data_IF_542569864181
#
_entry.id   IF_542569864181
#
_cell.length_a   1.000
_cell.length_b   1.000
_cell.length_c   1.000
_cell.angle_alpha   90.00
_cell.angle_beta   90.00
_cell.angle_gamma   90.00
#
_symmetry.space_group_name_H-M   'P 1'
#
loop_
_entity.id
_entity.type
_entity.pdbx_description
1 polymer ?
#
# COMPACT_ATOMS: atom_id res chain seq x y z
N UNK A 1 -2.30 -7.03 -15.83
CA UNK A 1 -4.16 -6.75 -14.78
C UNK A 1 -4.78 -5.61 -15.19
N UNK A 2 -3.91 -4.35 -15.50
CA UNK A 2 -4.93 -3.52 -15.84
C UNK A 2 -6.04 -3.39 -17.13
N UNK A 3 -5.30 -3.93 -17.97
CA UNK A 3 -5.31 -4.33 -19.58
C UNK A 3 -6.87 -5.24 -19.37
N UNK A 4 -6.33 -6.83 -18.76
CA UNK A 4 -6.94 -7.97 -18.84
C UNK A 4 -8.18 -7.47 -17.70
N UNK A 5 -8.07 -6.58 -16.49
CA UNK A 5 -9.68 -6.15 -15.82
C UNK A 5 -10.52 -5.13 -17.13
N UNK A 6 -10.05 -4.32 -17.83
CA UNK A 6 -10.74 -3.47 -19.06
C UNK A 6 -11.16 -4.06 -19.83
N UNK A 7 -10.83 -5.42 -20.60
CA UNK A 7 -11.13 -6.41 -21.51
C UNK A 7 -12.92 -6.67 -20.48
N UNK A 8 -12.77 -7.23 -19.74
CA UNK A 8 -13.55 -7.70 -18.63
C UNK A 8 -14.81 -6.61 -18.25
N UNK A 9 -14.34 -5.66 -17.87
CA UNK A 9 -15.85 -4.59 -17.24
C UNK A 9 -16.11 -3.51 -18.52
N UNK A 10 -17.18 -3.52 -18.84
CA UNK A 10 -18.11 -2.74 -19.65
C UNK A 10 -17.84 -1.28 -19.25
N UNK A 11 -17.31 -0.58 -20.70
CA UNK A 11 -17.06 0.75 -20.90
C UNK A 11 -18.11 1.95 -20.10
N UNK A 12 -19.20 1.41 -20.09
CA UNK A 12 -20.24 2.42 -19.62
C UNK A 12 -20.36 2.59 -18.15
N UNK A 13 -19.75 1.10 -17.55
CA UNK A 13 -19.76 1.48 -16.03
C UNK A 13 -18.25 2.02 -15.53
N UNK A 14 -17.54 2.09 -16.33
CA UNK A 14 -15.91 2.96 -15.92
C UNK A 14 -16.41 4.66 -16.11
N UNK A 15 -16.30 5.07 -14.40
CA UNK A 15 -16.56 6.43 -14.15
C UNK A 15 -15.48 7.45 -14.34
N UNK A 16 -14.02 6.39 -14.08
CA UNK A 16 -12.77 7.50 -14.14
C UNK A 16 -12.09 6.60 -14.97
N UNK A 17 -11.23 7.30 -15.95
CA UNK A 17 -10.02 6.30 -16.21
C UNK A 17 -9.10 5.75 -15.32
N UNK A 18 -9.25 4.43 -15.91
CA UNK A 18 -8.31 3.60 -14.99
C UNK A 18 -6.84 4.31 -14.95
N UNK A 19 -6.18 4.36 -13.58
CA UNK A 19 -5.02 4.94 -13.22
C UNK A 19 -3.88 3.87 -12.99
N UNK A 20 -2.78 3.57 -13.37
CA UNK A 20 -1.68 2.54 -13.02
C UNK A 20 -0.56 2.97 -13.09
N UNK A 21 0.10 2.46 -11.98
CA UNK A 21 1.34 3.17 -11.18
C UNK A 21 2.62 1.79 -11.40
N UNK A 22 3.53 1.99 -11.73
CA UNK A 22 4.59 1.37 -12.56
C UNK A 22 5.96 1.94 -12.15
N UNK A 23 7.41 0.79 -12.11
CA UNK A 23 8.34 1.23 -12.46
C UNK A 23 8.33 2.48 -13.55
N UNK A 24 9.73 3.04 -14.00
CA UNK A 24 10.20 3.74 -15.15
C UNK A 24 10.13 2.78 -16.19
N UNK A 25 11.09 2.34 -16.58
CA UNK A 25 10.84 0.66 -17.88
C UNK A 25 9.82 -0.33 -18.37
N UNK A 26 8.34 -0.15 -17.28
CA UNK A 26 7.69 -0.71 -17.72
C UNK A 26 6.13 0.33 -18.02
N UNK A 27 6.36 1.91 -18.73
CA UNK A 27 5.92 2.41 -18.84
C UNK A 27 5.92 2.42 -20.11
N UNK A 28 3.87 2.20 -20.55
CA UNK A 28 3.81 2.36 -21.92
C UNK A 28 2.48 3.41 -22.36
N UNK A 29 2.76 3.63 -23.63
CA UNK A 29 1.17 4.46 -23.77
C UNK A 29 0.13 3.69 -24.05
N UNK A 30 -0.99 4.33 -23.23
CA UNK A 30 -2.51 3.47 -23.26
C UNK A 30 -3.10 4.44 -23.62
N UNK A 31 -4.07 4.20 -24.45
CA UNK A 31 -5.49 5.04 -24.80
C UNK A 31 -6.51 5.26 -24.04
N UNK A 32 -6.82 4.54 -22.72
CA UNK A 32 -7.56 4.19 -22.21
C UNK A 32 -7.45 4.10 -20.73
N UNK A 33 -6.01 3.63 -20.65
CA UNK A 33 -5.25 3.62 -19.03
C UNK A 33 -4.25 4.85 -18.92
N UNK A 34 -4.34 6.32 -18.03
CA UNK A 34 -2.77 7.00 -17.42
C UNK A 34 -2.05 5.68 -16.47
N UNK A 35 -1.06 5.43 -17.15
CA UNK A 35 0.29 5.05 -16.33
C UNK A 35 0.98 5.69 -16.21
N UNK A 36 1.09 5.95 -14.81
CA UNK A 36 2.74 6.55 -14.01
C UNK A 36 3.64 5.69 -13.58
N UNK A 37 4.56 6.59 -13.97
CA UNK A 37 6.26 6.38 -14.11
C UNK A 37 6.72 6.34 -12.41
N UNK A 38 6.76 5.73 -11.30
CA UNK A 38 7.93 6.04 -10.26
C UNK A 38 8.66 4.96 -10.15
N UNK A 39 9.56 5.36 -8.57
CA UNK A 39 10.83 4.91 -8.29
C UNK A 39 10.89 3.45 -8.11
N UNK A 40 11.59 2.40 -8.39
CA UNK A 40 11.27 1.14 -7.45
C UNK A 40 12.58 1.06 -7.64
N UNK A 41 13.62 -0.15 -6.30
CA UNK A 41 12.92 0.03 -5.23
C UNK A 41 12.73 0.94 -4.07
N UNK A 42 13.66 2.60 -4.78
CA UNK A 42 13.61 3.18 -3.72
C UNK A 42 12.43 4.33 -4.23
N UNK A 43 11.66 4.74 -3.06
CA UNK A 43 10.54 5.66 -3.31
C UNK A 43 11.29 7.15 -3.80
N UNK A 44 10.14 7.49 -4.88
CA UNK A 44 10.75 9.35 -5.37
C UNK A 44 9.54 9.94 -5.68
N UNK A 45 9.71 11.28 -5.33
CA UNK A 45 8.64 12.46 -6.11
C UNK A 45 7.75 11.86 -6.91
N UNK A 46 7.81 11.34 -8.32
CA UNK A 46 7.03 10.91 -9.23
C UNK A 46 5.89 9.59 -8.18
N UNK A 47 6.39 9.09 -7.71
CA UNK A 47 5.42 7.99 -6.87
C UNK A 47 4.81 8.10 -5.74
N UNK A 48 5.15 9.85 -4.94
CA UNK A 48 4.50 10.38 -4.31
C UNK A 48 3.24 11.50 -5.07
N UNK A 49 3.39 12.18 -5.91
CA UNK A 49 2.43 12.47 -7.18
C UNK A 49 1.46 11.60 -7.49
N UNK A 50 1.71 10.08 -7.54
CA UNK A 50 1.26 9.42 -8.16
C UNK A 50 0.18 8.52 -6.89
N UNK A 51 0.71 8.38 -5.93
CA UNK A 51 -0.03 8.13 -4.66
C UNK A 51 -1.30 8.98 -4.17
N UNK A 52 -0.75 10.54 -4.18
CA UNK A 52 -1.86 11.80 -4.43
C UNK A 52 -2.99 11.81 -5.09
N UNK A 53 -2.64 11.31 -6.45
CA UNK A 53 -3.62 10.77 -7.60
C UNK A 53 -4.59 9.98 -7.09
N UNK A 54 -3.84 8.68 -6.58
CA UNK A 54 -5.23 7.73 -6.63
C UNK A 54 -5.89 7.53 -5.37
N UNK A 55 -4.85 8.29 -4.14
CA UNK A 55 -5.75 8.87 -2.93
C UNK A 55 -7.23 10.02 -2.98
N UNK A 56 -6.54 10.63 -4.10
CA UNK A 56 -8.11 12.03 -5.11
C UNK A 56 -8.66 10.83 -5.67
N UNK A 57 -8.73 10.25 -6.49
CA UNK A 57 -9.64 9.35 -7.15
C UNK A 57 -10.50 8.48 -6.31
N UNK A 58 -10.02 7.89 -5.13
CA UNK A 58 -10.34 6.95 -4.24
C UNK A 58 -11.24 7.78 -3.37
N UNK A 59 -10.85 9.01 -3.07
CA UNK A 59 -11.53 9.93 -1.88
C UNK A 59 -12.87 10.33 -1.95
N UNK A 60 -13.22 10.45 -3.86
CA UNK A 60 -14.24 10.94 -4.62
C UNK A 60 -15.34 9.99 -4.97
N UNK A 61 -14.76 8.65 -4.63
CA UNK A 61 -15.98 7.63 -5.03
C UNK A 61 -16.63 7.62 -3.54
N UNK A 62 -18.38 7.44 -4.61
CA UNK A 62 -19.23 7.63 -3.42
C UNK A 62 -19.88 5.94 -2.96
N UNK A 63 -21.17 5.99 -1.75
CA UNK A 63 -21.21 5.28 -1.46
C UNK A 63 -21.97 4.00 -2.64
N UNK A 64 -22.32 4.44 -3.75
CA UNK A 64 -23.06 3.49 -4.48
C UNK A 64 -21.93 3.11 -5.83
N UNK A 65 -20.44 3.62 -5.84
CA UNK A 65 -20.08 3.03 -7.05
C UNK A 65 -18.83 2.19 -6.24
N UNK A 66 -18.04 1.41 -7.19
CA UNK A 66 -17.17 0.27 -6.52
C UNK A 66 -15.61 0.84 -7.30
N UNK A 67 -14.74 0.67 -5.91
CA UNK A 67 -13.37 1.00 -6.63
C UNK A 67 -12.07 -0.57 -6.36
N UNK A 68 -11.97 -0.79 -7.82
CA UNK A 68 -11.48 -2.05 -8.57
C UNK A 68 -9.89 -1.65 -8.60
N UNK A 69 -9.09 -1.86 -6.89
CA UNK A 69 -7.91 -2.25 -6.91
C UNK A 69 -7.37 -3.38 -7.36
N UNK A 70 -6.01 -3.30 -8.25
CA UNK A 70 -5.01 -4.57 -9.19
C UNK A 70 -3.78 -3.76 -8.68
N UNK A 71 -3.76 -4.56 -7.25
CA UNK A 71 -2.09 -4.56 -6.42
C UNK A 71 -1.21 -6.04 -7.01
N UNK A 72 -0.11 -5.55 -7.14
CA UNK A 72 0.66 -6.44 -7.62
C UNK A 72 2.13 -5.87 -6.56
N UNK A 73 3.22 -6.89 -6.55
CA UNK A 73 4.85 -6.91 -6.07
C UNK A 73 5.31 -5.33 -6.42
N UNK A 74 6.15 -4.43 -5.62
CA UNK A 74 6.87 -3.22 -5.65
C UNK A 74 5.88 -2.12 -5.58
N UNK A 75 4.54 -2.15 -5.12
CA UNK A 75 3.52 -1.62 -4.78
C UNK A 75 4.11 -0.40 -3.55
N UNK A 76 4.51 -1.14 -2.56
CA UNK A 76 5.10 -0.81 -1.31
C UNK A 76 6.39 0.95 -2.13
N UNK A 77 6.85 0.38 -2.46
CA UNK A 77 7.66 1.40 -3.03
C UNK A 77 7.33 2.58 -3.99
N UNK A 78 6.12 2.26 -4.64
CA UNK A 78 5.73 2.90 -6.07
C UNK A 78 5.23 3.70 -5.38
N UNK A 79 4.78 3.57 -4.54
CA UNK A 79 2.86 4.26 -3.98
C UNK A 79 3.00 4.80 -2.09
N UNK A 80 4.65 5.82 -1.94
CA UNK A 80 4.75 6.21 -0.91
C UNK A 80 3.91 7.55 -0.85
N UNK A 81 3.60 7.62 0.48
CA UNK A 81 2.43 8.56 0.85
C UNK A 81 2.58 8.85 2.48
N UNK A 82 3.55 9.46 2.78
CA UNK A 82 3.60 9.91 4.13
C UNK A 82 2.47 11.22 4.67
N UNK A 83 2.41 10.94 5.77
CA UNK A 83 1.99 11.78 6.75
C UNK A 83 1.74 13.03 6.52
N UNK A 84 1.51 13.92 6.58
CA UNK A 84 1.65 15.81 6.31
C UNK A 84 3.16 15.72 7.26
N UNK A 85 3.51 15.50 8.21
CA UNK A 85 4.43 15.99 9.07
C UNK A 85 5.31 15.12 9.03
N UNK A 86 5.50 14.18 7.96
CA UNK A 86 6.44 13.54 7.54
C UNK A 86 7.02 13.76 6.36
N UNK A 87 8.51 14.46 5.49
CA UNK A 87 8.77 14.12 4.03
C UNK A 87 8.89 12.94 3.45
N UNK A 88 8.92 12.91 2.67
CA UNK A 88 9.44 11.32 1.66
C UNK A 88 11.24 11.35 1.66
N UNK A 89 11.79 12.20 2.42
CA UNK A 89 13.37 12.20 2.22
C UNK A 89 13.35 11.42 3.33
N UNK A 90 12.60 11.88 5.05
CA UNK A 90 12.75 11.54 6.43
C UNK A 90 12.11 9.83 6.21
N UNK A 91 11.05 9.67 5.59
CA UNK A 91 10.46 8.43 5.26
C UNK A 91 11.33 7.25 4.56
N UNK A 92 12.42 7.68 3.53
CA UNK A 92 13.37 6.80 2.99
C UNK A 92 14.55 6.91 3.75
N UNK A 93 15.30 7.72 4.79
CA UNK A 93 15.72 7.59 5.66
C UNK A 93 16.17 6.69 6.46
N UNK A 94 14.35 6.31 7.19
CA UNK A 94 14.12 5.68 8.29
C UNK A 94 14.08 4.37 7.55
N UNK A 95 13.40 3.92 6.36
CA UNK A 95 13.57 2.79 5.27
C UNK A 95 15.15 2.34 5.66
N UNK A 96 16.05 2.84 5.31
CA UNK A 96 17.28 2.35 4.84
C UNK A 96 18.00 2.20 6.20
N UNK A 97 17.49 3.13 7.59
CA UNK A 97 18.22 2.46 8.92
C UNK A 97 17.20 1.27 9.40
N UNK A 98 16.34 0.94 8.84
CA UNK A 98 15.58 -0.27 9.25
C UNK A 98 16.09 -1.60 7.91
N UNK A 99 16.43 -1.33 6.79
CA UNK A 99 16.91 -2.30 6.08
C UNK A 99 18.78 -2.68 6.62
N UNK A 100 19.38 -2.04 6.76
CA UNK A 100 20.91 -1.88 7.38
C UNK A 100 20.99 -2.02 8.72
N UNK A 101 19.95 -2.13 9.98
CA UNK A 101 19.79 -2.50 11.16
C UNK A 101 19.76 -4.12 10.87
N UNK A 102 19.02 -4.59 10.04
CA UNK A 102 18.93 -6.17 9.56
C UNK A 102 17.18 -6.27 10.37
N UNK A 103 16.46 -5.31 10.23
CA UNK A 103 14.96 -5.44 10.15
C UNK A 103 14.45 -6.41 9.72
N UNK A 104 13.34 -7.51 10.17
CA UNK A 104 13.17 -8.30 9.33
C UNK A 104 11.86 -7.93 8.37
N UNK A 105 11.16 -8.55 7.95
CA UNK A 105 10.34 -7.93 6.61
C UNK A 105 8.76 -7.66 7.66
N UNK A 106 8.58 -8.45 8.36
CA UNK A 106 7.34 -7.83 9.46
C UNK A 106 7.71 -6.53 10.28
N UNK A 107 8.93 -6.13 10.60
CA UNK A 107 9.21 -5.07 11.37
C UNK A 107 9.09 -3.93 10.95
N UNK A 108 9.69 -4.10 9.53
CA UNK A 108 9.74 -3.37 8.21
C UNK A 108 7.90 -2.51 7.86
N UNK A 109 7.57 -3.75 7.69
CA UNK A 109 6.27 -3.33 7.28
C UNK A 109 4.89 -3.21 8.49
N UNK A 110 5.78 -2.73 9.81
CA UNK A 110 4.92 -2.65 11.01
C UNK A 110 4.98 -0.87 10.73
N UNK A 111 6.25 -0.71 10.62
CA UNK A 111 7.06 1.07 10.40
C UNK A 111 6.45 1.58 9.53
N UNK A 112 6.26 0.89 7.93
CA UNK A 112 6.23 1.39 6.55
C UNK A 112 4.51 1.29 7.26
N UNK A 113 3.68 0.75 7.29
CA UNK A 113 2.66 0.97 7.92
C UNK A 113 1.76 2.47 8.40
N UNK A 114 2.47 2.46 9.80
CA UNK A 114 2.90 3.56 10.42
C UNK A 114 3.00 4.86 10.10
N UNK A 115 3.77 5.03 9.13
CA UNK A 115 4.35 6.09 8.43
C UNK A 115 3.81 6.74 6.29
N UNK A 116 2.67 6.07 6.86
CA UNK A 116 1.43 5.90 5.19
C UNK A 116 0.31 6.27 5.80
N UNK A 117 -0.37 6.90 5.01
CA UNK A 117 -1.76 7.10 4.68
C UNK A 117 -2.47 6.31 3.88
N UNK A 118 -1.67 5.35 2.75
CA UNK A 118 -2.00 4.25 2.23
C UNK A 118 -1.93 2.79 2.72
N UNK A 119 -1.20 2.82 3.30
CA UNK A 119 -0.87 1.38 4.10
C UNK A 119 -1.67 0.99 5.25
N UNK A 120 -1.58 -0.51 5.81
CA UNK A 120 -2.46 -0.43 7.08
C UNK A 120 -3.92 -0.29 7.30
N UNK A 121 -4.17 -0.98 5.79
CA UNK A 121 -5.56 -0.39 5.59
C UNK A 121 -6.30 0.91 5.40
N UNK A 122 -5.21 1.68 4.91
CA UNK A 122 -5.29 3.26 4.51
C UNK A 122 -6.21 3.30 3.24
N UNK A 123 -5.64 2.30 2.68
CA UNK A 123 -6.32 2.87 1.52
C UNK A 123 -8.16 2.47 1.24
N UNK A 124 -7.96 1.38 1.96
CA UNK A 124 -9.50 0.88 2.02
C UNK A 124 -10.19 2.44 2.98
N UNK A 125 -9.87 3.04 4.37
CA UNK A 125 -10.37 3.79 4.67
C UNK A 125 -10.93 5.34 3.45
N UNK A 126 -9.89 5.24 3.08
CA UNK A 126 -10.24 6.71 1.90
C UNK A 126 -11.40 6.29 1.02
N UNK A 127 -11.58 4.81 0.47
CA UNK A 127 -12.39 4.69 -0.16
C UNK A 127 -13.87 4.45 0.61
N UNK A 128 -13.58 4.12 1.26
CA UNK A 128 -14.98 4.62 2.60
C UNK A 128 -15.68 5.66 2.45
N UNK A 129 -16.98 5.63 2.24
CA UNK A 129 -17.96 4.49 1.95
C UNK A 129 -18.41 3.56 0.61
N UNK A 130 -17.48 3.90 -0.30
CA UNK A 130 -17.79 2.70 -1.60
C UNK A 130 -17.00 1.70 -1.41
N UNK A 131 -17.46 0.69 -1.70
CA UNK A 131 -17.27 -1.04 -2.02
C UNK A 131 -15.88 -0.58 -3.00
N UNK A 132 -15.03 -1.80 -2.19
CA UNK A 132 -13.47 -1.84 -2.67
C UNK A 132 -13.24 -3.31 -2.90
N UNK A 133 -13.32 -3.86 -3.93
CA UNK A 133 -12.36 -4.90 -4.25
C UNK A 133 -10.81 -4.99 -4.86
N UNK A 134 -10.02 -5.71 -4.24
CA UNK A 134 -8.83 -5.67 -4.67
C UNK A 134 -8.56 -7.11 -5.06
N UNK A 135 -8.00 -7.14 -6.48
CA UNK A 135 -7.57 -8.28 -7.23
C UNK A 135 -5.93 -8.17 -6.76
N UNK A 136 -5.07 -9.26 -6.33
CA UNK A 136 -3.81 -9.27 -5.75
C UNK A 136 -3.34 -10.42 -6.33
N UNK A 137 -1.81 -10.11 -7.11
CA UNK A 137 -0.45 -10.81 -7.29
C UNK A 137 0.02 -10.77 -6.53
N UNK A 138 0.01 -11.94 -5.80
CA UNK A 138 0.98 -12.33 -4.49
C UNK A 138 2.22 -12.45 -4.91
N UNK A 139 3.47 -12.46 -4.45
CA UNK A 139 4.80 -12.77 -4.40
C UNK A 139 5.82 -12.78 -3.01
N UNK A 140 4.58 -12.72 -1.80
CA UNK A 140 4.46 -13.30 -0.63
C UNK A 140 3.86 -14.69 -0.38
N UNK A 141 5.00 -15.46 0.52
CA UNK A 141 4.73 -16.90 0.69
C UNK A 141 3.63 -17.61 1.03
N UNK A 142 2.96 -16.41 2.20
CA UNK A 142 1.94 -16.91 2.86
C UNK A 142 0.43 -16.49 2.28
N UNK A 143 0.65 -15.47 1.19
CA UNK A 143 -0.48 -14.96 0.40
C UNK A 143 -1.17 -13.87 1.06
N UNK A 144 -0.53 -13.36 2.67
CA UNK A 144 -1.04 -12.18 4.05
C UNK A 144 -1.42 -10.75 3.10
N UNK A 145 -2.76 -10.31 2.22
CA UNK A 145 -3.14 -9.10 1.97
C UNK A 145 -2.66 -8.25 2.96
N UNK A 146 -2.15 -8.25 4.52
CA UNK A 146 -2.02 -7.41 5.26
C UNK A 146 -0.15 -7.43 5.27
N UNK A 147 0.58 -8.10 4.31
CA UNK A 147 1.82 -8.12 4.06
C UNK A 147 2.17 -7.60 2.95
N UNK A 148 1.39 -8.22 1.70
CA UNK A 148 1.44 -7.66 0.23
C UNK A 148 1.28 -5.96 -0.35
N UNK A 149 2.25 -5.44 -0.49
CA UNK A 149 2.09 -3.56 -0.21
C UNK A 149 1.99 -2.92 0.77
N UNK A 150 2.63 -4.03 2.16
CA UNK A 150 2.02 -3.52 3.46
C UNK A 150 0.69 -3.06 3.47
N UNK A 151 -0.41 -3.90 3.01
CA UNK A 151 -1.76 -4.14 3.45
C UNK A 151 -2.28 -2.84 3.44
N UNK A 152 -2.60 -2.06 2.02
CA UNK A 152 -3.72 -0.85 1.74
C UNK A 152 -5.12 -1.56 1.80
N UNK A 153 -5.56 -2.62 1.98
CA UNK A 153 -6.57 -2.92 1.91
C UNK A 153 -7.01 -4.23 2.70
N UNK A 154 -6.08 -4.37 3.63
CA UNK A 154 -6.15 -5.21 5.07
C UNK A 154 -6.35 -4.04 6.36
N UNK A 155 -6.39 -4.72 7.38
CA UNK A 155 -6.39 -4.31 8.60
C UNK A 155 -4.89 -4.33 8.87
N UNK A 156 -4.94 -3.93 10.00
CA UNK A 156 -3.64 -3.99 10.53
C UNK A 156 -3.70 -3.97 12.16
N UNK A 157 -2.56 -5.15 12.91
CA UNK A 157 -2.93 -5.52 14.46
C UNK A 157 -1.78 -4.47 15.11
N UNK A 158 -0.64 -4.01 14.12
CA UNK A 158 0.24 -3.41 14.99
C UNK A 158 0.03 -2.00 15.28
N UNK A 159 0.41 -1.28 16.34
CA UNK A 159 0.23 0.02 16.62
C UNK A 159 1.54 1.09 16.19
N UNK A 160 1.51 2.37 16.76
CA UNK A 160 2.25 3.03 16.78
C UNK A 160 3.59 2.75 18.46
N UNK A 161 3.27 2.07 18.95
CA UNK A 161 4.08 1.28 20.19
C UNK A 161 4.81 0.37 19.51
N UNK A 162 4.40 -0.64 18.80
CA UNK A 162 5.65 -1.76 17.63
C UNK A 162 6.36 -0.89 16.88
N UNK A 163 6.03 -0.10 16.25
CA UNK A 163 6.51 0.72 15.24
C UNK A 163 7.93 1.27 15.65
N UNK A 164 7.53 1.98 17.04
CA UNK A 164 8.52 2.70 17.79
C UNK A 164 9.18 1.73 18.52
N UNK A 165 8.62 0.44 18.92
CA UNK A 165 8.86 -0.91 19.71
C UNK A 165 10.36 -1.14 18.46
N UNK A 166 9.90 -1.24 17.22
CA UNK A 166 11.06 -1.59 16.11
C UNK A 166 12.38 -1.10 16.51
N UNK A 167 12.01 0.58 16.36
CA UNK A 167 13.13 1.10 16.09
C UNK A 167 14.41 1.41 17.30
N UNK A 168 13.55 1.10 18.47
CA UNK A 168 14.42 1.09 20.13
C UNK A 168 15.13 -0.40 19.58
N UNK A 169 14.42 -1.56 20.02
CA UNK A 169 15.09 -2.86 19.76
C UNK A 169 16.33 -2.91 18.55
N UNK A 170 15.89 -1.99 18.02
CA UNK A 170 17.32 -2.38 16.53
C UNK A 170 18.39 -1.23 16.68
N UNK A 171 18.33 -0.89 17.95
CA UNK A 171 19.04 0.47 18.46
C UNK A 171 19.47 1.88 17.36
N UNK A 172 18.44 2.15 16.75
CA UNK A 172 18.24 3.01 15.77
C UNK A 172 17.31 3.87 16.46
N UNK A 173 16.85 4.05 17.33
CA UNK A 173 15.82 5.27 17.85
C UNK A 173 16.49 6.52 17.48
N UNK A 174 17.42 7.04 18.12
CA UNK A 174 18.10 8.29 17.83
C UNK A 174 18.74 8.96 16.87
N UNK A 175 18.92 7.77 15.79
CA UNK A 175 19.23 8.05 14.54
C UNK A 175 18.33 8.25 13.42
N UNK A 176 17.32 8.24 13.50
CA UNK A 176 15.70 8.42 12.52
C UNK A 176 15.41 9.85 13.31
N UNK A 177 15.16 10.13 12.42
CA UNK A 177 14.26 12.15 11.24
C UNK A 177 13.26 12.46 13.07
N UNK A 178 13.26 13.43 13.37
CA UNK A 178 12.95 14.33 14.37
C UNK A 178 11.47 14.24 14.11
N UNK A 179 11.08 14.54 12.84
CA UNK A 179 9.95 14.17 12.49
C UNK A 179 8.92 12.83 12.77
N UNK A 180 10.01 12.15 12.22
CA UNK A 180 9.76 10.19 12.58
C UNK A 180 9.13 9.92 13.96
N UNK A 181 10.02 10.41 14.43
CA UNK A 181 10.20 10.37 16.26
C UNK A 181 8.92 10.99 16.93
N UNK A 182 8.73 12.54 16.61
CA UNK A 182 7.58 13.31 17.09
C UNK A 182 5.93 12.61 16.36
N UNK A 183 6.25 11.98 15.23
CA UNK A 183 5.14 11.20 14.92
C UNK A 183 4.65 10.41 15.33
N UNK A 184 5.38 9.40 15.51
CA UNK A 184 5.39 7.71 16.53
C UNK A 184 5.18 8.34 17.93
N UNK A 185 5.60 9.37 18.81
CA UNK A 185 5.24 9.86 19.80
C UNK A 185 3.53 10.16 20.30
N UNK A 186 3.21 11.05 18.95
CA UNK A 186 2.18 11.46 19.19
C UNK A 186 1.08 10.09 18.94
N UNK A 187 1.59 9.60 17.75
CA UNK A 187 0.41 8.11 17.94
C UNK A 187 0.61 7.25 19.31
N UNK A 188 1.46 7.03 20.12
CA UNK A 188 1.56 6.64 20.94
C UNK A 188 0.71 7.09 22.44
N UNK A 189 0.88 8.70 22.25
CA UNK A 189 0.16 9.33 23.11
C UNK A 189 -1.48 9.59 22.76
N UNK A 190 -1.67 8.99 21.43
CA UNK A 190 -3.02 8.58 21.32
C UNK A 190 -3.44 10.20 20.70
N UNK A 191 -2.69 10.97 19.94
CA UNK A 191 -2.84 12.25 19.36
C UNK A 191 -2.99 12.16 17.87
N UNK A 192 -3.06 10.86 16.94
CA UNK A 192 -2.97 10.28 15.68
C UNK A 192 -3.79 9.24 15.72
N UNK A 193 -4.67 8.67 15.00
CA UNK A 193 -5.39 7.70 14.96
C UNK A 193 -4.64 6.12 14.81
N UNK A 194 -4.52 5.34 15.26
CA UNK A 194 -3.94 4.09 14.65
C UNK A 194 -4.15 3.95 12.97
N UNK A 195 -3.78 2.84 12.81
CA UNK A 195 -4.31 2.29 11.46
C UNK A 195 -5.49 1.62 12.27
N UNK A 196 -6.50 1.06 10.85
CA UNK A 196 -7.33 0.35 10.54
C UNK A 196 -7.38 -1.05 11.22
N UNK A 197 -7.95 -1.17 12.44
CA UNK A 197 -8.54 -2.71 12.55
C UNK A 197 -9.18 -3.01 11.77
N UNK A 198 -8.91 -4.77 11.73
CA UNK A 198 -9.46 -5.58 10.70
C UNK A 198 -11.03 -5.46 10.94
N UNK A 199 -11.78 -5.49 12.48
CA UNK A 199 -12.97 -5.33 12.59
C UNK A 199 -13.71 -3.63 12.22
N UNK A 200 -13.21 -2.91 11.87
CA UNK A 200 -13.50 -1.58 11.42
C UNK A 200 -14.30 -1.67 10.26
N UNK A 201 -15.35 -1.02 10.72
CA UNK A 201 -16.81 -0.64 9.34
C UNK A 201 -16.31 -0.71 8.35
N UNK A 202 -14.81 0.16 8.44
CA UNK A 202 -14.56 0.25 6.46
C UNK A 202 -14.37 -1.09 5.69
N UNK A 203 -14.22 -2.35 6.84
CA UNK A 203 -14.06 -3.37 6.02
C UNK A 203 -14.78 -4.30 5.40
N UNK A 204 -16.30 -3.80 5.82
CA UNK A 204 -17.23 -4.71 5.67
C UNK A 204 -18.04 -4.56 4.02
N UNK A 205 -17.34 -3.68 3.22
CA UNK A 205 -17.44 -3.90 1.92
C UNK A 205 -16.37 -3.76 0.81
N UNK A 206 -15.29 -4.35 1.70
CA UNK A 206 -14.04 -4.52 1.59
C UNK A 206 -13.31 -6.01 0.91
N UNK A 207 -13.25 -6.17 -0.27
CA UNK A 207 -12.69 -7.78 -0.43
C UNK A 207 -11.25 -7.97 -1.27
N UNK A 208 -10.29 -8.95 -0.74
CA UNK A 208 -9.60 -9.00 -0.79
C UNK A 208 -9.02 -10.63 -1.77
N UNK A 209 -8.97 -11.02 -3.22
CA UNK A 209 -9.06 -11.62 -3.69
C UNK A 209 -7.51 -12.09 -4.49
N UNK A 210 -6.54 -12.99 -3.94
CA UNK A 210 -5.68 -13.60 -4.58
C UNK A 210 -5.81 -14.09 -6.24
N UNK A 211 -5.70 -13.43 -7.00
CA UNK A 211 -5.80 -14.00 -8.71
C UNK A 211 -3.97 -14.58 -8.85
N UNK A 212 -3.53 -14.30 -8.18
CA UNK A 212 -2.58 -14.98 -8.92
C UNK A 212 -1.35 -15.02 -7.48
N UNK A 213 -0.72 -16.34 -7.39
CA UNK A 213 0.56 -16.86 -6.64
C UNK A 213 1.65 -17.54 -7.11
N UNK A 214 2.96 -17.87 -6.25
CA UNK A 214 3.93 -18.78 -6.93
C UNK A 214 3.18 -20.41 -6.66
N UNK A 215 2.30 -20.50 -5.50
CA UNK A 215 1.65 -21.67 -5.74
C UNK A 215 0.87 -21.88 -6.55
N UNK A 216 -0.32 -21.06 -6.68
CA UNK A 216 -1.08 -21.20 -8.32
C UNK A 216 -0.58 -21.37 -9.10
N UNK A 217 1.06 -20.98 -9.62
CA UNK A 217 1.64 -20.90 -10.70
C UNK A 217 2.53 -22.04 -10.84
N UNK A 218 2.93 -22.67 -9.59
CA UNK A 218 3.39 -24.12 -9.58
C UNK A 218 2.57 -25.26 -9.91
N UNK A 219 0.91 -25.11 -9.01
CA UNK A 219 0.34 -25.75 -9.66
C UNK A 219 -0.53 -26.17 -10.60
N UNK A 220 -0.50 -25.17 -11.51
CA UNK A 220 -0.78 -24.81 -12.92
C UNK A 220 0.27 -25.93 -13.77
N UNK A 221 1.77 -26.01 -13.29
CA UNK A 221 2.95 -26.11 -14.06
C UNK A 221 2.64 -27.93 -13.96
N UNK A 222 2.64 -28.13 -13.04
CA UNK A 222 2.21 -29.84 -12.10
C UNK A 222 1.16 -30.18 -13.23
N UNK A 223 0.06 -29.52 -13.05
CA UNK A 223 -1.12 -30.14 -13.79
C UNK A 223 -0.84 -30.37 -15.33
N UNK A 224 0.11 -29.39 -16.13
CA UNK A 224 0.52 -29.41 -17.34
C UNK A 224 2.00 -30.24 -17.58
N UNK A 225 2.03 -31.17 -17.24
CA UNK A 225 3.55 -31.98 -16.97
C UNK A 225 2.74 -33.10 -17.12
#
# INVERSE_FOLDING_TARGET
MTEGALECVPEDLLIEAPVAVTSYENVIQHGKIQILGAGHPIPNADGLKAARKIAKTVRAAKADELILALISGGASALLPMPPPSITLEDKRNATQLLLTSGADIHEINTVRKHLSELKGGGLARLAYPAALQALILSDVLDNDPGTIASGPTAGDLTTFSDAKGVFRRRGIWEQIPNSIQAHLDRGCDGLIDETTLPEDEIFRDVSNTIVGSNLISLDSICQSA
#
